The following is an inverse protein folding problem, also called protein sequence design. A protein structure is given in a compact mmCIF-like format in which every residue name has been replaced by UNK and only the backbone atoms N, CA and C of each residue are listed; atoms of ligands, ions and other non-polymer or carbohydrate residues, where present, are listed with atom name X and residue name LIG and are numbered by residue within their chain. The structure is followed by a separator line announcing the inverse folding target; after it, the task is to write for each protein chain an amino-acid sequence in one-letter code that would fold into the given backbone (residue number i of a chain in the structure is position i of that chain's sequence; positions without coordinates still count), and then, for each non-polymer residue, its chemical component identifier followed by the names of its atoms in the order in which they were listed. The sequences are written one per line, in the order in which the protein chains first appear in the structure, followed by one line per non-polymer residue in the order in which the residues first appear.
data_IF_627010448702
#
_entry.id   IF_627010448702
#
_cell.length_a   1.000
_cell.length_b   1.000
_cell.length_c   1.000
_cell.angle_alpha   90.00
_cell.angle_beta   90.00
_cell.angle_gamma   90.00
#
_symmetry.space_group_name_H-M   'P 1'
#
loop_
_entity.id
_entity.type
_entity.pdbx_description
1 polymer ?
#
# COMPACT_ATOMS: atom_id res chain seq x y z
N UNK A 1 53.12 -59.06 11.46
CA UNK A 1 52.97 -58.18 11.92
C UNK A 1 52.20 -56.81 11.07
N UNK A 2 50.81 -56.14 10.79
CA UNK A 2 49.96 -55.53 10.68
C UNK A 2 48.80 -55.24 10.41
N UNK A 3 48.00 -55.35 11.39
CA UNK A 3 46.22 -54.99 11.88
C UNK A 3 46.16 -53.69 10.67
N UNK A 4 45.07 -53.59 10.14
CA UNK A 4 44.92 -52.33 9.62
C UNK A 4 43.23 -52.15 10.36
N UNK A 5 42.99 -50.95 11.38
CA UNK A 5 41.91 -50.83 11.60
C UNK A 5 41.68 -49.50 10.50
N UNK A 6 40.24 -50.12 9.67
CA UNK A 6 39.98 -48.87 9.19
C UNK A 6 39.00 -47.93 9.75
N UNK A 7 38.92 -46.59 10.60
CA UNK A 7 38.57 -45.39 11.03
C UNK A 7 37.35 -44.70 10.36
N UNK A 8 36.21 -45.31 10.86
CA UNK A 8 34.61 -45.04 10.31
C UNK A 8 34.74 -43.28 10.83
N UNK A 9 34.92 -42.07 10.09
CA UNK A 9 34.58 -40.62 10.00
C UNK A 9 33.07 -40.40 10.34
N UNK A 10 32.26 -40.20 11.07
CA UNK A 10 31.08 -39.72 11.35
C UNK A 10 30.70 -38.50 11.26
N UNK A 11 30.10 -38.13 9.40
CA UNK A 11 29.70 -36.89 9.18
C UNK A 11 28.51 -36.36 9.93
N UNK A 12 28.63 -35.78 11.08
CA UNK A 12 27.26 -34.85 11.23
C UNK A 12 26.94 -33.58 10.42
N UNK A 13 25.94 -34.36 9.81
CA UNK A 13 25.58 -33.00 9.24
C UNK A 13 24.25 -31.66 10.16
N UNK A 14 25.07 -30.67 10.45
CA UNK A 14 24.26 -29.63 11.24
C UNK A 14 23.13 -29.23 10.19
N UNK A 15 21.79 -29.76 10.25
CA UNK A 15 20.38 -29.35 10.10
C UNK A 15 19.93 -27.77 10.60
N UNK A 16 21.02 -27.09 9.37
CA UNK A 16 20.13 -25.46 9.81
C UNK A 16 18.61 -25.05 9.90
N UNK A 17 17.58 -25.29 10.60
CA UNK A 17 16.18 -25.37 10.47
C UNK A 17 16.09 -23.70 10.07
N UNK A 18 15.59 -23.72 9.14
CA UNK A 18 14.71 -22.19 8.28
C UNK A 18 14.27 -21.70 8.96
N UNK A 19 14.31 -21.06 9.91
CA UNK A 19 13.15 -20.51 10.45
C UNK A 19 12.48 -19.48 9.27
N UNK A 20 11.14 -20.16 9.35
CA UNK A 20 10.23 -19.28 8.31
C UNK A 20 10.05 -18.00 9.03
N UNK A 21 10.49 -17.29 7.96
CA UNK A 21 10.21 -15.91 8.94
C UNK A 21 8.99 -15.42 8.98
N UNK A 22 8.15 -15.10 9.97
CA UNK A 22 6.72 -14.68 10.07
C UNK A 22 6.34 -14.17 9.15
N UNK A 23 5.03 -14.10 8.56
CA UNK A 23 4.65 -13.05 7.48
C UNK A 23 4.23 -11.99 8.02
N UNK A 24 4.18 -10.83 7.08
CA UNK A 24 4.57 -9.25 7.56
C UNK A 24 2.72 -9.27 7.97
N UNK A 25 2.80 -8.05 9.15
CA UNK A 25 1.68 -7.78 9.59
C UNK A 25 0.75 -6.95 8.74
N UNK A 26 1.48 -5.88 7.63
CA UNK A 26 1.16 -5.24 6.84
C UNK A 26 2.34 -4.84 5.40
N UNK A 27 1.79 -5.56 4.20
CA UNK A 27 2.70 -5.38 3.29
C UNK A 27 2.14 -4.31 2.22
N UNK A 28 2.72 -3.91 1.06
CA UNK A 28 1.80 -3.57 -0.02
C UNK A 28 2.07 -4.04 -1.11
N UNK A 29 0.53 -4.28 -1.57
CA UNK A 29 0.27 -5.53 -2.23
C UNK A 29 0.45 -4.89 -4.05
N UNK A 30 -0.19 -3.72 -4.31
CA UNK A 30 -0.21 -2.99 -5.26
C UNK A 30 0.27 -1.82 -5.07
N UNK A 31 0.24 -0.95 -6.70
CA UNK A 31 0.36 0.81 -6.49
C UNK A 31 0.62 1.03 -7.59
N UNK A 32 -0.33 2.09 -7.91
CA UNK A 32 -0.61 2.89 -8.77
C UNK A 32 0.15 3.91 -8.84
N UNK A 33 1.19 4.44 -9.34
CA UNK A 33 2.29 4.82 -9.28
C UNK A 33 1.95 6.44 -9.78
N UNK A 34 2.44 7.64 -9.11
CA UNK A 34 3.52 7.95 -8.42
C UNK A 34 3.09 7.36 -6.85
N UNK A 35 4.21 6.96 -6.00
CA UNK A 35 3.33 7.01 -4.67
C UNK A 35 4.81 6.49 -3.61
N UNK A 36 4.86 7.17 -2.67
CA UNK A 36 5.98 7.20 -1.26
C UNK A 36 5.99 7.05 -0.03
N UNK A 37 7.26 5.81 0.48
CA UNK A 37 7.07 5.62 1.87
C UNK A 37 8.36 6.74 2.43
N UNK A 38 7.68 7.14 3.07
CA UNK A 38 8.42 7.79 4.34
C UNK A 38 8.82 6.79 5.85
N UNK A 39 9.91 7.04 5.68
CA UNK A 39 10.17 5.81 7.19
C UNK A 39 12.34 6.42 7.45
N UNK A 40 12.15 6.55 8.54
CA UNK A 40 13.22 7.20 9.52
C UNK A 40 13.90 8.71 9.12
N UNK A 41 13.24 9.23 7.92
CA UNK A 41 13.41 10.77 7.70
C UNK A 41 14.22 10.41 6.16
N UNK A 42 13.97 9.13 5.74
CA UNK A 42 14.13 8.95 4.34
C UNK A 42 12.73 8.72 3.67
N UNK A 43 12.51 9.34 2.28
CA UNK A 43 11.19 9.21 1.35
C UNK A 43 12.03 8.57 -0.24
N UNK A 44 11.05 7.47 0.01
CA UNK A 44 11.53 6.31 -1.02
C UNK A 44 9.78 5.95 -1.96
N UNK A 45 10.30 5.78 -3.16
CA UNK A 45 9.13 5.26 -3.74
C UNK A 45 8.21 3.93 -2.81
N UNK A 46 7.15 3.98 -2.93
CA UNK A 46 6.36 3.22 -2.55
C UNK A 46 6.52 1.89 -3.30
N UNK A 47 6.87 0.75 -2.51
CA UNK A 47 6.97 -0.53 -3.59
C UNK A 47 6.30 -1.97 -3.60
N UNK A 48 5.80 -2.77 -4.06
CA UNK A 48 4.83 -3.34 -4.47
C UNK A 48 5.69 -4.23 -3.82
N UNK A 49 5.51 -5.10 -2.50
CA UNK A 49 6.00 -6.14 -1.48
C UNK A 49 6.67 -5.83 -0.75
N UNK A 50 6.81 -4.19 -0.20
CA UNK A 50 7.45 -3.59 0.98
C UNK A 50 6.26 -4.20 2.13
N UNK A 51 7.35 -4.39 2.99
CA UNK A 51 6.41 -4.76 4.53
C UNK A 51 7.02 -3.33 5.33
N UNK A 52 5.56 -3.33 5.48
CA UNK A 52 5.10 -2.07 6.44
C UNK A 52 5.39 -2.15 8.05
N UNK A 53 5.29 -1.12 8.67
CA UNK A 53 6.14 -1.02 10.06
C UNK A 53 5.41 -0.04 11.08
N UNK A 54 5.30 0.23 11.92
CA UNK A 54 5.13 1.03 13.64
C UNK A 54 5.98 2.49 12.57
N UNK A 55 5.06 3.63 12.88
CA UNK A 55 6.23 5.08 12.14
C UNK A 55 6.37 5.09 10.49
N UNK A 56 5.98 4.10 9.81
CA UNK A 56 5.79 4.43 8.11
C UNK A 56 4.81 5.13 8.00
N UNK A 57 4.71 6.09 7.39
CA UNK A 57 4.02 7.33 5.95
C UNK A 57 3.94 7.08 5.00
N UNK A 58 2.92 6.59 4.25
CA UNK A 58 2.53 6.69 2.89
C UNK A 58 2.13 7.84 2.14
N UNK A 59 2.14 8.58 1.09
CA UNK A 59 1.71 9.62 0.38
C UNK A 59 1.37 8.94 -1.02
N UNK A 60 0.10 8.92 -1.64
CA UNK A 60 0.08 9.12 -3.56
C UNK A 60 -0.23 10.29 -3.57
N UNK A 61 0.23 9.70 -5.06
CA UNK A 61 0.49 11.35 -5.76
C UNK A 61 -0.86 11.44 -6.56
N UNK A 62 -1.02 12.41 -7.43
CA UNK A 62 -1.94 12.43 -8.82
C UNK A 62 -2.38 11.44 -9.62
N UNK A 63 -3.60 11.19 -9.52
CA UNK A 63 -4.32 9.91 -9.83
C UNK A 63 -3.44 8.31 -9.79
N UNK A 64 -3.23 8.62 -8.27
CA UNK A 64 -2.41 7.64 -7.86
C UNK A 64 -3.13 6.62 -6.60
N UNK A 65 -2.70 5.49 -6.25
CA UNK A 65 -3.32 4.26 -5.61
C UNK A 65 -2.47 3.54 -5.10
N UNK A 66 -3.07 3.24 -3.94
CA UNK A 66 -2.12 1.85 -3.50
C UNK A 66 -2.88 1.24 -2.71
N UNK A 67 -2.25 -0.25 -2.16
CA UNK A 67 -3.41 -1.45 -1.81
C UNK A 67 -2.32 -2.11 -0.52
N UNK A 68 -2.83 -1.89 0.38
CA UNK A 68 -2.35 -3.19 1.40
C UNK A 68 -2.93 -4.41 1.84
N UNK A 69 -1.95 -5.49 2.24
CA UNK A 69 -2.72 -6.24 2.72
C UNK A 69 -2.52 -6.84 4.07
N UNK A 70 -3.25 -6.59 5.08
CA UNK A 70 -2.55 -7.18 6.29
C UNK A 70 -2.51 -8.72 6.32
N UNK A 71 -2.00 -9.25 7.36
CA UNK A 71 -1.64 -11.12 8.18
C UNK A 71 -2.81 -11.72 8.52
N UNK A 72 -4.50 -10.73 8.49
CA UNK A 72 -5.43 -11.71 8.58
C UNK A 72 -6.16 -11.43 7.19
N UNK A 73 -5.15 -11.28 5.75
CA UNK A 73 -6.13 -10.87 4.71
C UNK A 73 -7.04 -9.47 3.95
N UNK A 74 -7.10 -9.04 5.69
CA UNK A 74 -8.31 -7.52 5.34
C UNK A 74 -6.99 -6.59 4.35
N UNK A 75 -7.98 -5.97 3.84
CA UNK A 75 -7.17 -4.84 2.60
C UNK A 75 -7.36 -3.43 2.68
N UNK A 76 -6.70 -2.50 2.75
CA UNK A 76 -6.22 -1.36 2.72
C UNK A 76 -6.30 -0.82 1.22
N UNK A 77 -7.39 -0.32 1.12
CA UNK A 77 -6.95 0.79 -0.33
C UNK A 77 -6.88 2.49 0.42
N UNK A 78 -5.67 2.79 -0.97
CA UNK A 78 -6.15 4.38 -0.28
C UNK A 78 -5.91 4.91 -1.95
N UNK A 79 -6.52 6.10 -1.58
CA UNK A 79 -7.13 7.12 -3.03
C UNK A 79 -6.17 8.12 -3.38
N UNK A 80 -6.14 8.86 -3.98
CA UNK A 80 -5.60 9.68 -4.92
C UNK A 80 -5.31 10.74 -3.45
N UNK A 81 -4.35 11.61 -3.53
CA UNK A 81 -3.62 12.69 -2.59
C UNK A 81 -3.77 11.97 -1.12
N UNK A 82 -3.53 10.66 -0.95
CA UNK A 82 -3.69 10.24 0.37
C UNK A 82 -2.17 10.37 1.43
N UNK A 83 -2.63 10.84 2.57
CA UNK A 83 -1.77 10.87 3.58
C UNK A 83 -1.90 9.66 4.98
N UNK A 84 -1.08 8.99 4.93
CA UNK A 84 -1.75 7.70 5.25
C UNK A 84 -0.53 7.12 6.63
N UNK A 85 -0.73 6.79 7.65
CA UNK A 85 0.30 6.00 8.24
C UNK A 85 -0.30 4.99 8.93
N UNK A 86 0.79 4.25 9.41
CA UNK A 86 0.72 2.60 10.49
C UNK A 86 1.28 3.28 12.15
N UNK A 87 0.34 3.42 12.67
CA UNK A 87 0.82 3.44 13.72
C UNK A 87 1.35 3.06 14.88
N UNK A 88 0.31 1.29 14.28
CA UNK A 88 0.68 0.42 15.18
C UNK A 88 0.49 -0.94 14.22
N UNK A 89 1.32 -1.91 14.43
CA UNK A 89 0.50 -3.12 13.50
C UNK A 89 1.93 -4.02 14.09
N UNK A 90 0.85 -5.44 15.16
CA UNK A 90 1.30 -6.46 15.98
C UNK A 90 0.48 -7.64 15.15
N UNK A 91 1.18 -8.64 15.36
CA UNK A 91 0.89 -9.88 15.14
C UNK A 91 1.01 -10.75 16.28
N UNK A 92 1.28 -11.08 17.49
CA UNK A 92 1.44 -12.06 18.41
C UNK A 92 0.02 -12.60 19.03
N UNK A 93 -0.65 -13.49 17.92
CA UNK A 93 -2.06 -14.03 18.86
C UNK A 93 -3.42 -13.41 18.35
N UNK A 94 -2.83 -11.92 18.46
CA UNK A 94 -3.98 -11.17 17.98
C UNK A 94 -3.65 -10.05 17.07
N UNK A 95 -4.30 -9.72 15.69
CA UNK A 95 -3.34 -8.66 15.05
C UNK A 95 -4.43 -7.51 15.45
N UNK A 96 -3.51 -6.59 16.14
CA UNK A 96 -3.46 -5.27 16.27
C UNK A 96 -3.03 -4.07 15.30
N UNK A 97 -3.63 -3.44 14.72
CA UNK A 97 -3.74 -2.50 13.97
C UNK A 97 -4.14 -0.94 14.19
N UNK A 98 -3.00 0.27 14.59
CA UNK A 98 -3.14 1.31 14.38
C UNK A 98 -3.13 2.51 12.94
N UNK A 99 -4.05 2.27 12.21
CA UNK A 99 -3.75 2.45 10.96
C UNK A 99 -4.55 4.49 10.98
N UNK A 100 -4.18 5.31 10.03
CA UNK A 100 -4.14 6.82 10.61
C UNK A 100 -4.47 7.50 9.11
N UNK A 101 -5.58 7.60 9.18
CA UNK A 101 -5.69 8.71 7.39
C UNK A 101 -5.96 10.21 7.76
N UNK A 102 -4.51 10.85 7.31
CA UNK A 102 -4.02 12.24 7.97
C UNK A 102 -5.27 13.17 6.64
N UNK A 103 -5.06 12.49 5.11
CA UNK A 103 -5.93 13.05 4.23
C UNK A 103 -6.33 12.13 2.97
N UNK A 104 -6.76 12.02 2.32
CA UNK A 104 -7.29 11.44 1.21
C UNK A 104 -8.41 10.46 1.16
N UNK A 105 -8.98 9.22 0.58
CA UNK A 105 -10.10 8.34 0.62
C UNK A 105 -9.68 7.39 1.19
N UNK A 106 -10.12 6.67 1.66
CA UNK A 106 -9.31 4.92 1.90
C UNK A 106 -10.50 4.27 2.23
N UNK A 107 -10.44 2.52 1.70
CA UNK A 107 -11.45 1.76 2.41
C UNK A 107 -10.76 0.71 2.88
N UNK A 108 -11.25 0.11 3.96
CA UNK A 108 -10.87 -1.16 4.74
C UNK A 108 -12.05 -2.31 4.70
N UNK A 109 -11.82 -3.28 4.05
CA UNK A 109 -12.32 -4.22 3.90
C UNK A 109 -12.24 -5.51 4.50
N UNK A 110 -12.28 -6.48 5.24
CA UNK A 110 -12.11 -7.52 5.97
C UNK A 110 -12.24 -9.08 5.11
N UNK A 111 -11.81 -9.80 5.00
CA UNK A 111 -11.62 -11.08 3.64
C UNK A 111 -11.91 -12.31 4.71
N UNK A 112 -12.99 -12.96 4.47
CA UNK A 112 -13.41 -14.18 5.38
C UNK A 112 -14.17 -14.06 6.18
N UNK A 113 -14.32 -14.97 7.27
CA UNK A 113 -14.97 -14.98 8.38
C UNK A 113 -14.36 -14.70 9.64
N UNK A 114 -15.41 -13.30 10.19
CA UNK A 114 -14.74 -12.76 11.59
C UNK A 114 -14.19 -13.78 12.72
N UNK A 115 -13.28 -14.00 13.24
CA UNK A 115 -12.95 -14.78 14.58
C UNK A 115 -12.91 -13.87 15.79
N UNK A 116 -14.21 -13.88 17.07
CA UNK A 116 -13.90 -12.83 17.70
C UNK A 116 -12.30 -13.06 17.97
N UNK A 117 -12.22 -11.62 18.76
CA UNK A 117 -11.23 -11.99 19.62
C UNK A 117 -9.66 -11.83 19.03
N UNK A 118 -9.75 -12.06 17.55
CA UNK A 118 -8.69 -12.35 16.51
C UNK A 118 -8.07 -11.41 15.99
N UNK A 119 -8.46 -10.00 16.47
CA UNK A 119 -7.99 -9.03 16.41
C UNK A 119 -9.11 -7.51 16.29
N UNK A 120 -7.78 -6.55 16.71
CA UNK A 120 -8.31 -5.22 17.30
C UNK A 120 -7.77 -4.12 16.33
N UNK A 121 -8.53 -3.85 15.15
CA UNK A 121 -8.45 -2.58 14.50
C UNK A 121 -8.72 -1.35 14.85
N UNK A 122 -8.22 -0.41 14.93
CA UNK A 122 -8.77 1.05 14.49
C UNK A 122 -8.38 2.33 13.44
N UNK A 123 -8.99 2.53 13.11
CA UNK A 123 -8.96 3.37 12.08
C UNK A 123 -8.86 5.07 12.58
N UNK A 124 -7.76 6.09 12.57
CA UNK A 124 -8.19 7.42 12.69
C UNK A 124 -8.39 7.99 11.43
N UNK A 125 -9.45 8.47 11.01
CA UNK A 125 -9.68 9.72 10.04
C UNK A 125 -9.81 10.87 10.60
N UNK A 126 -8.60 11.47 10.52
CA UNK A 126 -8.40 12.68 11.17
C UNK A 126 -8.76 12.92 12.84
N UNK A 127 -9.96 13.60 12.79
CA UNK A 127 -10.48 13.93 13.74
C UNK A 127 -11.93 12.65 14.54
N UNK A 128 -11.70 11.29 13.41
CA UNK A 128 -12.47 10.14 13.48
C UNK A 128 -12.02 9.15 14.12
N UNK A 129 -12.36 8.16 15.17
CA UNK A 129 -12.10 7.10 15.05
C UNK A 129 -13.29 5.70 15.06
N UNK A 130 -12.70 4.83 14.06
CA UNK A 130 -13.98 3.85 13.56
C UNK A 130 -13.03 2.35 14.37
N UNK A 131 -13.37 1.98 15.30
CA UNK A 131 -13.60 0.80 15.97
C UNK A 131 -13.72 -0.05 14.88
N UNK A 132 -12.84 -1.31 14.39
CA UNK A 132 -13.29 -2.36 13.42
C UNK A 132 -13.85 -3.31 13.74
N UNK A 133 -14.99 -4.03 13.88
CA UNK A 133 -15.04 -5.67 14.31
C UNK A 133 -15.93 -6.31 12.99
N UNK A 134 -14.35 -6.48 11.59
CA UNK A 134 -14.69 -7.12 10.85
C UNK A 134 -15.95 -6.82 10.01
N UNK A 135 -15.72 -5.66 9.23
CA UNK A 135 -16.27 -4.62 8.28
C UNK A 135 -16.10 -4.57 6.95
N UNK A 136 -16.26 -4.09 6.12
CA UNK A 136 -16.37 -3.02 5.02
C UNK A 136 -16.73 -1.96 4.95
N UNK A 137 -15.75 -0.70 5.43
CA UNK A 137 -16.00 0.54 5.36
C UNK A 137 -15.18 1.51 4.18
N UNK A 138 -15.83 2.65 3.57
CA UNK A 138 -15.29 3.70 2.99
C UNK A 138 -14.79 4.72 4.23
N UNK A 139 -14.00 5.99 3.95
CA UNK A 139 -13.94 6.88 4.79
C UNK A 139 -12.80 8.19 3.57
N UNK A 140 -13.23 9.33 4.33
CA UNK A 140 -12.23 10.35 3.71
C UNK A 140 -12.21 11.55 4.81
N UNK A 141 -10.90 11.61 4.72
CA UNK A 141 -10.36 12.64 5.53
C UNK A 141 -10.30 13.85 3.93
N UNK A 142 -11.11 15.03 4.11
CA UNK A 142 -11.53 15.99 3.06
C UNK A 142 -10.84 17.68 3.88
N UNK A 143 -10.90 18.36 2.86
CA UNK A 143 -10.38 19.57 3.82
C UNK A 143 -11.67 20.40 4.81
N UNK A 144 -13.11 20.04 4.11
CA UNK A 144 -14.19 20.65 4.63
C UNK A 144 -14.68 19.98 5.80
N UNK A 145 -14.67 18.19 5.40
CA UNK A 145 -15.07 17.47 6.99
C UNK A 145 -14.75 15.68 6.52
N UNK A 146 -15.00 14.81 7.45
CA UNK A 146 -14.27 13.72 8.00
C UNK A 146 -15.34 12.94 7.60
N UNK A 147 -15.20 11.81 6.90
CA UNK A 147 -15.99 10.67 6.60
C UNK A 147 -15.77 9.99 6.92
N UNK A 148 -16.91 8.60 7.46
CA UNK A 148 -16.47 7.22 7.67
C UNK A 148 -18.13 6.54 7.45
N UNK A 149 -18.16 5.93 5.96
CA UNK A 149 -19.32 5.07 5.78
C UNK A 149 -19.00 3.74 5.35
N UNK A 150 -20.23 2.94 6.61
CA UNK A 150 -20.37 1.68 6.55
C UNK A 150 -20.67 1.32 5.27
N UNK A 151 -20.92 0.22 4.70
CA UNK A 151 -20.66 -0.59 3.61
C UNK A 151 -20.95 -2.19 3.91
N UNK A 152 -20.73 -2.45 5.13
CA UNK A 152 -21.04 -3.84 5.44
C UNK A 152 -20.28 -4.10 6.93
N UNK A 153 -21.35 -4.51 7.71
CA UNK A 153 -21.06 -5.40 9.22
C UNK A 153 -21.24 -3.82 10.18
N UNK A 154 -20.87 -3.55 11.01
CA UNK A 154 -20.70 -2.83 12.24
C UNK A 154 -19.26 -2.48 12.83
N UNK A 155 -19.75 -0.63 13.05
CA UNK A 155 -18.49 0.01 13.36
C UNK A 155 -18.85 1.15 14.58
N UNK A 156 -17.92 1.22 15.43
CA UNK A 156 -18.38 2.13 16.83
C UNK A 156 -17.48 3.40 16.12
N UNK A 157 -17.91 4.61 16.20
CA UNK A 157 -17.38 5.77 15.63
C UNK A 157 -17.14 7.15 17.27
N UNK A 158 -16.25 7.42 17.29
CA UNK A 158 -15.81 8.18 18.35
C UNK A 158 -15.29 9.65 17.64
N UNK A 159 -15.41 10.65 17.95
CA UNK A 159 -15.07 12.00 17.72
C UNK A 159 -14.63 12.29 18.68
N UNK A 160 -13.75 13.80 18.75
CA UNK A 160 -13.59 14.24 20.15
C UNK A 160 -14.50 15.73 20.82
N UNK A 161 -15.50 15.39 22.01
CA UNK A 161 -16.21 15.83 22.22
C UNK A 161 -17.35 15.70 21.70
N UNK A 162 -17.82 14.67 20.69
CA UNK A 162 -19.22 14.24 20.27
C UNK A 162 -19.59 12.70 20.88
N UNK A 163 -20.80 12.86 21.07
CA UNK A 163 -21.13 11.27 21.66
C UNK A 163 -20.56 10.21 20.48
N UNK A 164 -20.37 8.59 20.96
CA UNK A 164 -19.99 7.63 20.55
C UNK A 164 -21.06 7.31 19.42
N UNK A 165 -20.73 7.10 18.62
CA UNK A 165 -22.18 6.84 17.63
C UNK A 165 -22.25 5.42 16.92
N UNK A 166 -23.18 4.34 17.15
CA UNK A 166 -22.83 2.80 16.00
C UNK A 166 -23.10 3.09 15.15
N UNK A 167 -22.50 2.85 13.74
CA UNK A 167 -23.14 2.39 12.43
C UNK A 167 -23.40 0.59 12.33
N UNK A 168 -24.31 0.12 12.07
CA UNK A 168 -24.98 -1.11 11.89
C UNK A 168 -25.80 -1.54 10.85
N UNK A 169 -26.14 -0.34 10.01
CA UNK A 169 -26.54 -0.19 8.93
C UNK A 169 -25.91 -0.18 7.69
N UNK A 170 -25.89 -1.16 6.25
CA UNK A 170 -25.49 -0.43 5.08
C UNK A 170 -25.73 0.72 5.04
N UNK A 171 -24.93 1.09 4.50
CA UNK A 171 -24.90 3.09 3.44
C UNK A 171 -25.35 4.18 4.51
N UNK A 172 -25.15 3.82 6.00
CA UNK A 172 -25.33 5.06 7.08
C UNK A 172 -23.52 5.45 7.23
N UNK A 173 -23.42 6.70 7.04
CA UNK A 173 -21.99 7.34 7.23
C UNK A 173 -22.49 8.23 8.02
N UNK A 174 -21.27 8.24 9.08
CA UNK A 174 -20.83 9.52 9.77
C UNK A 174 -19.78 10.41 9.04
N UNK A 175 -20.50 11.90 9.62
CA UNK A 175 -19.85 12.76 9.49
C UNK A 175 -19.41 13.98 10.17
N UNK A 176 -18.19 14.56 10.09
CA UNK A 176 -17.94 15.83 11.13
C UNK A 176 -17.23 16.97 9.96
N UNK A 177 -17.48 17.93 10.83
CA UNK A 177 -17.06 19.23 9.82
C UNK A 177 -16.01 19.40 10.71
N UNK A 178 -15.43 21.09 10.09
CA UNK A 178 -14.09 21.55 10.92
C UNK A 178 -14.26 22.58 11.77
N UNK A 179 -16.37 22.79 12.37
CA UNK A 179 -16.91 23.30 13.39
C UNK A 179 -16.77 22.24 14.54
N UNK A 180 -16.21 21.10 14.50
CA UNK A 180 -17.34 20.09 14.99
C UNK A 180 -18.34 19.51 15.09
N UNK A 181 -19.24 19.78 14.03
CA UNK A 181 -20.98 19.47 14.16
C UNK A 181 -20.59 18.02 13.59
N UNK A 182 -21.29 17.03 14.40
CA UNK A 182 -21.28 15.82 13.66
C UNK A 182 -22.53 14.92 13.66
N UNK A 183 -22.75 14.33 12.50
CA UNK A 183 -24.29 14.00 12.07
C UNK A 183 -23.79 12.27 11.60
N UNK A 184 -24.75 11.41 11.99
CA UNK A 184 -25.24 10.11 11.19
C UNK A 184 -26.27 10.28 9.93
N UNK A 185 -25.60 10.20 8.79
CA UNK A 185 -26.59 10.30 7.84
C UNK A 185 -26.30 9.14 6.64
N UNK A 186 -27.15 8.81 5.58
CA UNK A 186 -27.21 7.80 4.86
C UNK A 186 -26.78 8.08 3.62
N UNK A 187 -26.33 7.16 3.19
CA UNK A 187 -26.18 7.83 1.55
C UNK A 187 -26.86 6.60 0.52
N UNK A 188 -26.92 6.79 -0.45
CA UNK A 188 -27.67 5.75 -1.66
C UNK A 188 -26.55 4.72 -2.50
N UNK A 189 -26.90 4.13 -3.26
CA UNK A 189 -25.79 3.44 -3.61
C UNK A 189 -24.94 4.09 -5.12
N UNK A 190 -25.70 4.42 -5.58
CA UNK A 190 -25.26 5.63 -6.83
C UNK A 190 -23.84 6.09 -6.10
N UNK A 191 -24.16 7.12 -4.81
CA UNK A 191 -23.01 8.07 -4.22
C UNK A 191 -22.46 7.10 -3.77
N UNK A 192 -22.78 6.09 -3.18
CA UNK A 192 -21.39 5.05 -2.53
C UNK A 192 -20.68 4.78 -3.92
N UNK A 193 -21.03 3.84 -4.72
CA UNK A 193 -20.31 3.50 -5.98
C UNK A 193 -19.38 4.66 -6.59
N UNK A 194 -20.05 6.17 -6.74
CA UNK A 194 -19.20 6.93 -6.83
C UNK A 194 -17.64 7.54 -5.86
N UNK A 195 -17.87 7.27 -4.44
CA UNK A 195 -16.78 7.18 -3.39
C UNK A 195 -16.17 6.53 -3.06
N UNK A 196 -16.58 5.13 -3.55
CA UNK A 196 -15.50 3.49 -3.84
C UNK A 196 -14.70 3.98 -5.46
N UNK A 197 -14.78 4.64 -6.13
CA UNK A 197 -13.89 5.18 -7.09
C UNK A 197 -13.12 5.42 -6.80
N UNK A 198 -13.13 6.02 -5.35
CA UNK A 198 -11.55 7.26 -5.80
C UNK A 198 -11.09 5.98 -4.97
N UNK A 199 -10.89 5.04 -4.73
CA UNK A 199 -9.56 3.63 -4.40
C UNK A 199 -9.53 2.91 -4.79
N UNK A 200 -10.35 2.97 -5.97
CA UNK A 200 -10.04 2.03 -6.88
C UNK A 200 -8.80 2.34 -7.97
N UNK A 201 -8.12 1.07 -8.97
CA UNK A 201 -7.07 0.97 -9.56
C UNK A 201 -7.34 0.83 -10.86
N UNK A 202 -6.85 1.85 -11.63
CA UNK A 202 -7.27 1.54 -13.22
C UNK A 202 -6.90 0.82 -13.95
N UNK A 203 -7.83 0.15 -14.80
CA UNK A 203 -7.07 -1.59 -15.84
C UNK A 203 -6.16 -0.91 -17.02
N UNK A 204 -5.92 0.83 -16.90
CA UNK A 204 -5.30 1.48 -18.14
C UNK A 204 -4.14 2.23 -17.23
N UNK A 205 -3.91 2.23 -15.86
CA UNK A 205 -3.37 2.78 -15.20
C UNK A 205 -1.47 2.15 -14.97
N UNK A 206 -0.96 3.31 -14.58
CA UNK A 206 0.72 2.70 -14.00
C UNK A 206 0.98 2.00 -12.93
N UNK A 207 -0.09 0.46 -13.11
CA UNK A 207 0.21 -0.52 -11.79
C UNK A 207 1.42 -1.14 -11.72
N UNK A 208 2.15 -1.44 -9.93
CA UNK A 208 2.81 -2.51 -10.15
C UNK A 208 1.95 -3.32 -9.12
N UNK A 209 2.70 -4.47 -9.45
CA UNK A 209 2.33 -5.80 -8.36
C UNK A 209 3.97 -6.78 -7.87
N UNK A 210 3.50 -7.54 -7.46
CA UNK A 210 4.71 -8.04 -6.30
C UNK A 210 4.78 -9.20 -7.46
N UNK A 211 4.01 -9.68 -8.60
CA UNK A 211 4.38 -10.16 -9.67
C UNK A 211 3.82 -10.29 -10.99
N UNK A 212 4.21 -8.69 -10.94
CA UNK A 212 4.30 -8.36 -12.63
C UNK A 212 5.17 -8.26 -13.06
N UNK A 213 4.92 -9.10 -14.15
CA UNK A 213 5.79 -9.74 -15.62
C UNK A 213 6.14 -8.12 -16.08
N UNK A 214 5.84 -6.65 -16.38
CA UNK A 214 6.32 -6.32 -17.09
C UNK A 214 7.00 -5.18 -16.86
N UNK A 215 7.96 -4.02 -17.80
CA UNK A 215 8.74 -3.35 -16.57
C UNK A 215 8.91 -2.42 -18.70
N UNK A 216 9.26 -0.65 -18.08
CA UNK A 216 9.42 0.22 -18.90
C UNK A 216 10.56 0.24 -18.19
N UNK A 217 11.25 0.34 -19.81
CA UNK A 217 12.44 1.12 -19.87
C UNK A 217 12.69 2.75 -20.36
N UNK A 218 13.17 3.16 -18.89
CA UNK A 218 12.81 5.03 -19.19
C UNK A 218 13.59 5.64 -20.12
N UNK A 219 14.91 5.46 -20.42
CA UNK A 219 16.14 5.80 -21.01
C UNK A 219 17.53 4.54 -21.00
N UNK A 220 18.00 4.75 -22.00
CA UNK A 220 19.16 4.03 -22.21
C UNK A 220 20.19 4.95 -22.05
N UNK A 221 20.94 5.56 -21.47
CA UNK A 221 22.27 6.30 -21.72
C UNK A 221 23.74 5.73 -21.46
N UNK A 222 24.53 6.56 -22.15
CA UNK A 222 26.03 5.79 -22.60
C UNK A 222 26.95 6.41 -21.07
N UNK A 223 26.63 7.10 -20.25
CA UNK A 223 27.30 7.61 -18.57
C UNK A 223 26.19 7.04 -17.54
N UNK A 224 27.34 6.09 -16.96
CA UNK A 224 26.48 5.81 -15.77
C UNK A 224 26.18 6.38 -14.73
N UNK A 225 27.30 7.76 -14.58
CA UNK A 225 26.55 9.34 -13.87
C UNK A 225 25.02 9.54 -14.02
N UNK A 226 24.83 9.74 -15.39
CA UNK A 226 23.68 10.09 -16.15
C UNK A 226 22.57 9.03 -15.72
N UNK A 227 22.73 7.70 -16.00
CA UNK A 227 21.51 7.02 -15.33
C UNK A 227 21.39 6.72 -14.14
N UNK A 228 22.07 7.34 -13.28
CA UNK A 228 22.11 7.24 -11.98
C UNK A 228 21.21 8.91 -10.97
N UNK A 229 21.73 10.37 -11.98
CA UNK A 229 21.04 10.71 -11.91
C UNK A 229 19.71 10.72 -12.16
N UNK A 230 18.75 10.42 -13.57
CA UNK A 230 18.27 9.89 -13.46
C UNK A 230 16.96 9.01 -12.84
N UNK A 231 17.32 8.28 -12.61
CA UNK A 231 16.72 7.05 -11.88
C UNK A 231 16.88 7.73 -10.51
N UNK A 232 17.73 8.54 -9.58
CA UNK A 232 17.26 9.47 -8.70
C UNK A 232 16.37 10.53 -8.69
N UNK A 233 16.37 11.28 -9.61
CA UNK A 233 14.96 12.09 -10.22
C UNK A 233 13.57 11.49 -10.32
N UNK A 234 13.46 10.19 -10.94
CA UNK A 234 12.25 9.62 -10.89
C UNK A 234 11.93 8.60 -9.20
N UNK A 235 12.56 8.42 -8.62
CA UNK A 235 12.50 8.18 -7.54
C UNK A 235 12.13 9.41 -6.62
N UNK A 236 12.52 10.07 -6.97
CA UNK A 236 12.21 11.81 -5.83
C UNK A 236 10.43 12.13 -6.36
N UNK A 237 10.82 11.36 -7.85
CA UNK A 237 9.18 11.30 -8.21
C UNK A 237 8.19 10.27 -8.13
N UNK A 238 8.38 9.55 -7.35
CA UNK A 238 7.81 8.52 -6.69
C UNK A 238 7.76 7.45 -7.12
N UNK A 239 8.32 7.26 -8.71
CA UNK A 239 8.48 5.88 -9.01
C UNK A 239 9.34 4.80 -8.75
N UNK A 240 9.17 3.62 -8.73
CA UNK A 240 10.59 2.90 -8.26
C UNK A 240 11.50 2.30 -8.93
N UNK A 241 12.14 3.71 -9.80
CA UNK A 241 13.49 3.80 -10.92
C UNK A 241 14.43 2.82 -10.69
N UNK A 242 15.40 1.97 -11.19
CA UNK A 242 16.47 1.60 -10.79
C UNK A 242 17.47 1.73 -12.02
N UNK A 243 18.45 1.40 -11.76
CA UNK A 243 19.65 1.28 -13.11
C UNK A 243 19.95 -0.12 -13.20
N UNK A 244 20.10 -0.36 -14.21
CA UNK A 244 20.20 -2.56 -14.59
C UNK A 244 21.63 -1.83 -14.63
N UNK A 245 21.91 -3.22 -13.36
CA UNK A 245 23.05 -3.77 -14.12
C UNK A 245 24.43 -4.19 -15.58
N UNK A 246 25.19 -3.94 -15.55
CA UNK A 246 25.86 -4.12 -17.06
C UNK A 246 26.75 -3.16 -17.86
N UNK A 247 27.13 -2.99 -19.19
CA UNK A 247 27.77 -2.48 -19.77
C UNK A 247 27.06 -1.40 -20.08
N UNK A 248 27.65 0.09 -20.66
CA UNK A 248 26.96 0.36 -21.58
C UNK A 248 26.65 0.55 -23.05
N UNK A 249 25.30 0.94 -23.09
CA UNK A 249 24.42 2.10 -22.56
C UNK A 249 23.58 1.59 -21.65
N UNK A 250 23.82 1.74 -19.97
CA UNK A 250 22.97 1.69 -19.02
C UNK A 250 21.62 2.02 -19.00
N UNK A 251 20.93 1.18 -18.69
CA UNK A 251 19.20 1.56 -18.84
C UNK A 251 18.76 1.85 -17.36
N UNK A 252 17.82 2.80 -17.38
CA UNK A 252 16.80 3.26 -16.12
C UNK A 252 15.67 2.36 -16.23
N UNK A 253 15.23 1.87 -15.25
CA UNK A 253 13.77 0.68 -15.96
C UNK A 253 13.24 0.98 -14.48
N UNK A 254 11.58 0.97 -14.62
CA UNK A 254 11.18 0.32 -13.83
C UNK A 254 10.06 -0.47 -14.01
N UNK A 255 10.23 -1.57 -12.72
CA UNK A 255 9.70 -3.12 -12.95
C UNK A 255 8.45 -3.72 -12.37
N UNK A 256 8.09 -4.74 -12.55
CA UNK A 256 7.04 -5.39 -11.66
C UNK A 256 5.46 -4.15 -11.92
N UNK A 257 5.62 -4.38 -13.29
CA UNK A 257 3.84 -3.89 -13.31
C UNK A 257 3.12 -4.83 -14.32
N UNK A 258 1.81 -4.23 -13.80
CA UNK A 258 1.10 -6.06 -13.68
C UNK A 258 0.66 -6.67 -15.34
N UNK A 259 1.07 -5.48 -16.36
CA UNK A 259 0.92 -6.03 -17.38
C UNK A 259 1.27 -5.12 -18.52
N UNK A 260 0.71 -5.19 -19.76
CA UNK A 260 1.36 -4.61 -20.70
C UNK A 260 0.23 -3.41 -21.05
N UNK A 261 -0.37 -2.95 -20.35
CA UNK A 261 -1.90 -1.79 -20.32
C UNK A 261 -0.97 -0.62 -19.29
N UNK A 262 -0.75 -1.67 -18.04
CA UNK A 262 0.08 -0.67 -17.25
C UNK A 262 1.79 -0.27 -17.83
N UNK A 263 2.20 -0.93 -18.00
CA UNK A 263 3.71 -0.65 -18.85
C UNK A 263 3.21 0.69 -19.93
N UNK A 264 2.50 0.53 -21.18
CA UNK A 264 2.58 1.43 -21.49
C UNK A 264 1.46 2.61 -21.18
N UNK A 265 0.83 2.63 -20.28
CA UNK A 265 0.70 3.67 -19.21
C UNK A 265 1.44 5.06 -18.40
N UNK A 266 2.50 3.93 -18.03
CA UNK A 266 3.70 4.49 -17.53
C UNK A 266 4.59 5.30 -18.38
N UNK A 267 4.96 4.16 -19.25
CA UNK A 267 5.47 5.13 -20.36
C UNK A 267 5.16 5.90 -21.00
N UNK A 268 3.68 6.21 -20.97
CA UNK A 268 2.98 7.64 -21.34
C UNK A 268 3.58 8.76 -20.54
N UNK A 269 3.51 8.11 -19.50
CA UNK A 269 3.04 8.97 -17.82
C UNK A 269 4.37 9.83 -18.22
N UNK A 270 5.38 8.47 -17.80
CA UNK A 270 7.10 9.54 -18.17
C UNK A 270 7.48 10.20 -19.26
N UNK A 271 6.91 9.90 -20.44
CA UNK A 271 6.88 10.99 -21.64
C UNK A 271 6.08 12.28 -21.29
N UNK A 272 4.95 12.42 -20.63
CA UNK A 272 4.74 13.71 -20.53
C UNK A 272 5.05 14.46 -19.10
N UNK A 273 5.02 13.63 -18.23
CA UNK A 273 5.40 14.49 -16.96
C UNK A 273 6.90 14.69 -16.57
N UNK A 274 7.48 13.58 -16.73
CA UNK A 274 9.20 13.80 -16.80
C UNK A 274 10.22 13.85 -18.22
N UNK A 275 9.07 14.29 -18.63
CA UNK A 275 10.35 14.71 -20.47
C UNK A 275 10.81 13.62 -20.91
N UNK A 276 10.78 12.46 -21.08
CA UNK A 276 11.64 11.47 -21.46
C UNK A 276 11.31 10.95 -22.97
N UNK A 277 12.19 10.99 -23.89
CA UNK A 277 12.33 10.62 -25.23
C UNK A 277 12.07 9.26 -24.88
N UNK A 278 10.90 8.52 -25.61
CA UNK A 278 10.79 7.24 -25.92
C UNK A 278 10.76 6.38 -24.75
N UNK A 279 10.24 6.56 -23.37
CA UNK A 279 10.31 5.43 -22.93
C UNK A 279 9.36 4.14 -23.60
N UNK A 280 10.02 3.01 -23.28
CA UNK A 280 9.67 1.40 -24.05
C UNK A 280 8.94 0.41 -23.17
N UNK A 281 7.54 0.25 -23.08
CA UNK A 281 6.85 -1.00 -22.48
C UNK A 281 7.61 -2.15 -22.85
N UNK A 282 7.83 -2.77 -21.83
CA UNK A 282 8.20 -4.43 -22.99
C UNK A 282 8.04 -5.24 -21.46
N UNK A 283 8.18 -6.93 -22.12
CA UNK A 283 7.94 -7.88 -21.03
C UNK A 283 9.21 -7.93 -20.12
N UNK A 284 8.98 -8.12 -18.65
CA UNK A 284 10.43 -7.94 -17.37
C UNK A 284 11.16 -8.85 -18.12
#
# INVERSE_FOLDING_TARGET
MRNRLAVLASTLLLWHGLAGAAPPVVAVEAVQYPAWLDREGASVPLEPGAVLRAGDRLRTGPDARARLRLSDDSSVKLGEGARFEIVEAEDTNVLRAKLRVLSGAFRYATQGPVVPGRRAIDIEVKNVTAGIRGTDLWGKAAEARDLVCLIEGRITVSARGQPEAILDRALDYYEIDRGGNAAVRRVDAKQLAQWALETEMGTDRAVGQVDGSWRVVAARLGEREASDRLARRLREAGYPARVEEGDAPWAVVVTGLAGEAQARALAERLRSEAGLAGPVAQPG
#
